data_IF_902325142495
#
_entry.id   IF_902325142495
#
_cell.length_a   1.000
_cell.length_b   1.000
_cell.length_c   1.000
_cell.angle_alpha   90.00
_cell.angle_beta   90.00
_cell.angle_gamma   90.00
#
_symmetry.space_group_name_H-M   'P 1'
#
loop_
_entity.id
_entity.type
_entity.pdbx_description
1 polymer ?
#
# COMPACT_ATOMS: atom_id res chain seq x y z
N UNK A 1 9.67 7.96 -31.06
CA UNK A 1 8.72 7.92 -30.15
C UNK A 1 8.39 6.75 -28.46
N UNK A 2 8.82 7.57 -27.75
CA UNK A 2 8.77 6.95 -26.50
C UNK A 2 7.15 6.60 -26.00
N UNK A 3 6.75 5.67 -26.86
CA UNK A 3 5.11 5.63 -26.27
C UNK A 3 5.37 4.30 -25.26
N UNK A 4 4.76 4.97 -24.19
CA UNK A 4 4.11 3.71 -22.71
C UNK A 4 3.27 3.17 -23.41
N UNK A 5 3.30 1.77 -23.68
CA UNK A 5 2.62 1.07 -24.38
C UNK A 5 1.49 -0.16 -23.42
N UNK A 6 0.21 0.73 -23.38
CA UNK A 6 -0.40 0.41 -22.21
C UNK A 6 -1.37 -1.13 -22.86
N UNK A 7 -1.33 -2.10 -21.76
CA UNK A 7 -2.28 -3.05 -22.31
C UNK A 7 -3.65 -2.80 -21.46
N UNK A 8 -4.74 -2.59 -22.56
CA UNK A 8 -6.09 -2.14 -22.53
C UNK A 8 -6.78 -3.56 -22.08
N UNK A 9 -6.43 -3.53 -20.31
CA UNK A 9 -7.57 -4.43 -19.67
C UNK A 9 -7.93 -3.94 -18.25
N UNK A 10 -8.87 -3.85 -18.38
CA UNK A 10 -9.39 -3.26 -16.67
C UNK A 10 -9.13 -4.21 -15.53
N UNK A 11 -8.55 -4.08 -14.57
CA UNK A 11 -8.08 -4.85 -13.38
C UNK A 11 -8.30 -4.02 -12.17
N UNK A 12 -9.61 -3.43 -12.18
CA UNK A 12 -10.45 -2.72 -11.23
C UNK A 12 -11.30 -3.31 -10.49
N UNK A 13 -11.90 -4.30 -11.34
CA UNK A 13 -13.42 -4.84 -11.05
C UNK A 13 -12.88 -6.35 -11.28
N UNK A 14 -13.80 -6.95 -10.51
CA UNK A 14 -13.76 -8.59 -10.74
C UNK A 14 -14.09 -9.33 -11.85
N UNK A 15 -14.97 -8.86 -13.05
CA UNK A 15 -15.20 -8.98 -14.77
C UNK A 15 -13.72 -8.54 -14.98
N UNK A 16 -13.36 -7.81 -14.74
CA UNK A 16 -11.68 -7.15 -15.67
C UNK A 16 -11.16 -8.01 -15.06
N UNK A 17 -10.70 -8.35 -13.97
CA UNK A 17 -10.08 -9.38 -13.59
C UNK A 17 -9.85 -10.61 -13.99
N UNK A 18 -11.20 -11.02 -14.28
CA UNK A 18 -11.62 -12.61 -14.88
C UNK A 18 -10.99 -12.69 -16.69
N UNK A 19 -11.86 -11.32 -16.95
CA UNK A 19 -11.02 -11.19 -18.80
C UNK A 19 -9.61 -11.14 -18.67
N UNK A 20 -8.86 -10.72 -17.56
CA UNK A 20 -7.09 -10.12 -18.41
C UNK A 20 -6.80 -11.36 -17.47
N UNK A 21 -7.37 -12.67 -16.59
CA UNK A 21 -6.92 -13.73 -17.34
C UNK A 21 -7.20 -15.04 -18.25
N UNK A 22 -8.35 -14.76 -18.91
CA UNK A 22 -8.18 -15.22 -19.81
C UNK A 22 -7.62 -14.75 -21.21
N UNK A 23 -7.42 -13.91 -20.80
CA UNK A 23 -6.10 -13.04 -21.83
C UNK A 23 -4.75 -13.29 -21.76
N UNK A 24 -4.58 -14.11 -20.81
CA UNK A 24 -3.11 -14.63 -19.86
C UNK A 24 -2.45 -13.40 -20.39
N UNK A 25 -2.92 -12.23 -19.36
CA UNK A 25 -2.07 -11.19 -19.39
C UNK A 25 -1.11 -11.33 -18.07
N UNK A 26 -0.74 -12.20 -17.16
CA UNK A 26 0.70 -12.17 -16.36
C UNK A 26 1.08 -13.11 -16.84
N UNK A 27 1.31 -14.45 -17.72
CA UNK A 27 1.91 -15.14 -18.19
C UNK A 27 2.55 -14.66 -19.84
N UNK A 28 1.76 -13.77 -20.20
CA UNK A 28 2.36 -12.95 -21.67
C UNK A 28 3.44 -12.21 -21.31
N UNK A 29 3.57 -12.17 -20.36
CA UNK A 29 5.35 -11.60 -20.31
C UNK A 29 5.19 -9.54 -20.29
N UNK A 30 4.08 -9.52 -20.61
CA UNK A 30 3.85 -7.62 -21.13
C UNK A 30 3.70 -6.10 -20.09
N UNK A 31 3.15 -6.52 -19.15
CA UNK A 31 2.99 -5.66 -17.53
C UNK A 31 3.95 -5.89 -16.64
N UNK A 32 4.71 -4.88 -16.92
CA UNK A 32 5.71 -4.57 -15.69
C UNK A 32 4.98 -4.44 -14.31
N UNK A 33 4.34 -3.53 -14.54
CA UNK A 33 3.19 -2.98 -12.99
C UNK A 33 1.52 -3.50 -13.06
N UNK A 34 0.98 -3.96 -12.10
CA UNK A 34 -0.41 -4.27 -12.33
C UNK A 34 -0.66 -3.52 -11.03
N UNK A 35 -2.00 -2.38 -11.45
CA UNK A 35 -2.73 -2.01 -10.34
C UNK A 35 -4.28 -2.50 -10.30
N UNK A 36 -4.50 -2.59 -8.94
CA UNK A 36 -5.53 -3.66 -8.24
C UNK A 36 -6.46 -2.93 -6.98
N UNK A 37 -7.74 -2.19 -7.00
CA UNK A 37 -8.11 -1.90 -5.65
C UNK A 37 -8.69 -2.96 -4.76
N UNK A 38 -8.67 -4.52 -5.63
CA UNK A 38 -9.47 -5.91 -5.04
C UNK A 38 -8.45 -6.59 -4.67
N UNK A 39 -7.63 -5.79 -3.59
CA UNK A 39 -5.97 -6.97 -3.43
C UNK A 39 -6.08 -8.19 -3.61
N UNK A 40 -6.85 -9.12 -3.23
CA UNK A 40 -6.75 -10.57 -3.43
C UNK A 40 -7.25 -11.41 -4.36
N UNK A 41 -8.08 -10.68 -5.13
CA UNK A 41 -8.75 -10.80 -6.73
C UNK A 41 -7.64 -11.22 -7.60
N UNK A 42 -6.78 -10.27 -8.45
CA UNK A 42 -5.68 -10.58 -9.36
C UNK A 42 -4.75 -11.45 -8.26
N UNK A 43 -4.54 -11.46 -6.88
CA UNK A 43 -3.61 -12.44 -6.38
C UNK A 43 -3.99 -14.12 -6.61
N UNK A 44 -5.26 -14.51 -6.88
CA UNK A 44 -5.65 -15.66 -6.81
C UNK A 44 -5.97 -15.94 -8.40
N UNK A 45 -6.10 -15.20 -9.07
CA UNK A 45 -6.77 -14.98 -9.92
C UNK A 45 -5.99 -15.26 -11.59
N UNK A 46 -4.61 -13.98 -11.63
CA UNK A 46 -3.54 -13.92 -12.45
C UNK A 46 -2.51 -14.02 -12.05
N UNK A 47 -1.94 -14.28 -10.85
CA UNK A 47 -0.76 -14.83 -10.55
C UNK A 47 -0.50 -16.48 -9.74
N UNK A 48 0.44 -16.98 -10.60
CA UNK A 48 1.02 -18.44 -10.32
C UNK A 48 2.40 -18.72 -9.45
N UNK A 49 2.67 -19.97 -9.45
CA UNK A 49 4.26 -20.31 -8.92
C UNK A 49 4.86 -20.06 -10.13
N UNK A 50 4.65 -19.78 -11.31
CA UNK A 50 5.33 -20.12 -12.13
C UNK A 50 5.55 -18.50 -13.05
N UNK A 51 4.71 -17.99 -12.57
CA UNK A 51 5.16 -16.24 -12.68
C UNK A 51 4.38 -15.46 -11.72
N UNK A 52 5.40 -15.34 -10.23
CA UNK A 52 5.54 -14.72 -9.24
C UNK A 52 5.45 -13.41 -9.67
N UNK A 53 4.66 -12.48 -8.76
CA UNK A 53 4.54 -10.74 -8.58
C UNK A 53 5.53 -10.57 -7.35
N UNK A 54 5.85 -9.37 -6.94
CA UNK A 54 6.36 -9.18 -5.72
C UNK A 54 5.19 -7.84 -5.73
N UNK A 55 4.70 -7.59 -4.35
CA UNK A 55 4.00 -6.84 -3.84
C UNK A 55 4.37 -5.50 -3.63
N UNK A 56 4.19 -3.94 -3.82
CA UNK A 56 4.95 -2.83 -3.69
C UNK A 56 4.02 -2.44 -2.48
N UNK A 57 4.24 -2.21 -1.44
CA UNK A 57 3.61 -1.43 0.10
C UNK A 57 4.01 -0.53 0.29
N UNK A 58 3.35 0.41 0.27
CA UNK A 58 3.28 1.84 1.07
C UNK A 58 2.65 2.04 2.62
N UNK A 59 3.50 1.88 3.58
CA UNK A 59 2.66 2.15 4.98
C UNK A 59 2.56 3.49 5.43
N UNK A 60 1.51 3.75 5.74
CA UNK A 60 1.49 4.75 6.64
C UNK A 60 0.51 4.81 8.36
N UNK A 61 1.36 5.78 8.82
CA UNK A 61 1.02 5.06 10.46
C UNK A 61 -0.73 5.23 10.65
N UNK A 62 -1.19 3.96 11.20
CA UNK A 62 -2.12 3.72 11.35
C UNK A 62 -3.26 4.50 11.64
N UNK A 63 -2.58 5.36 12.91
CA UNK A 63 -4.11 6.29 13.49
C UNK A 63 -4.07 7.39 12.11
N UNK A 64 -2.86 8.29 11.35
CA UNK A 64 -3.22 8.87 10.64
C UNK A 64 -4.03 8.59 9.23
N UNK A 65 -3.77 7.39 8.39
CA UNK A 65 -4.30 6.51 7.71
C UNK A 65 -5.68 6.75 8.24
N UNK A 66 -6.31 6.22 9.27
CA UNK A 66 -7.44 5.75 9.82
C UNK A 66 -7.94 7.60 9.86
N UNK A 67 -7.58 8.61 10.21
CA UNK A 67 -7.60 10.18 10.10
C UNK A 67 -8.40 10.12 8.85
N UNK A 68 -7.34 9.84 8.00
CA UNK A 68 -7.33 10.60 6.39
C UNK A 68 -8.48 9.84 5.64
N UNK A 69 -8.86 8.32 5.85
CA UNK A 69 -10.09 7.37 5.17
C UNK A 69 -11.60 8.09 6.08
N UNK A 70 -11.02 8.75 7.10
CA UNK A 70 -12.34 9.47 7.89
C UNK A 70 -12.91 10.71 7.12
N UNK A 71 -11.66 11.46 7.18
CA UNK A 71 -11.94 12.79 6.18
C UNK A 71 -12.53 12.37 4.80
N UNK A 72 -11.76 11.42 4.42
CA UNK A 72 -12.01 11.15 2.70
C UNK A 72 -13.76 11.02 2.73
N UNK A 73 -14.31 9.84 3.73
CA UNK A 73 -15.16 9.42 3.31
C UNK A 73 -16.29 10.11 3.80
N UNK A 74 -15.84 11.61 4.86
CA UNK A 74 -16.90 12.14 5.41
C UNK A 74 -17.10 13.55 3.93
N UNK A 75 -16.44 13.10 3.46
CA UNK A 75 -16.44 14.67 1.95
C UNK A 75 -16.80 13.98 0.83
N UNK A 76 -16.03 13.02 0.15
CA UNK A 76 -16.21 12.59 -1.58
C UNK A 76 -17.66 12.13 -1.80
N UNK A 77 -18.58 12.87 -1.77
CA UNK A 77 -19.85 12.43 -2.19
C UNK A 77 -19.85 11.75 -3.20
N UNK A 78 -19.23 11.59 -3.91
CA UNK A 78 -19.17 10.96 -5.34
C UNK A 78 -18.67 9.34 -5.60
N UNK A 79 -17.95 9.42 -4.31
CA UNK A 79 -17.40 7.72 -3.99
C UNK A 79 -18.58 7.21 -3.39
N UNK A 80 -18.59 5.74 -3.56
CA UNK A 80 -19.56 4.39 -3.25
C UNK A 80 -19.77 4.07 -1.79
N UNK A 81 -18.30 4.66 -1.33
CA UNK A 81 -18.24 4.33 0.46
C UNK A 81 -18.17 5.51 1.08
N UNK A 82 -18.62 6.66 0.56
CA UNK A 82 -19.13 8.21 1.26
C UNK A 82 -20.43 7.60 2.30
N UNK A 83 -20.48 7.98 3.63
CA UNK A 83 -21.18 8.15 4.66
C UNK A 83 -21.59 9.54 4.98
N UNK A 84 -22.64 9.77 4.91
CA UNK A 84 -22.83 11.33 5.19
C UNK A 84 -23.20 11.04 6.98
N UNK A 85 -23.23 10.27 7.38
CA UNK A 85 -23.24 9.84 8.99
C UNK A 85 -22.06 10.31 9.58
N UNK A 86 -20.45 9.92 8.97
CA UNK A 86 -19.32 10.08 9.35
C UNK A 86 -18.90 11.99 9.33
N UNK A 87 -19.74 12.26 8.01
CA UNK A 87 -19.66 13.87 7.83
C UNK A 87 -20.11 14.52 9.41
N UNK A 88 -21.12 14.00 10.06
CA UNK A 88 -21.26 14.23 11.49
C UNK A 88 -21.00 14.10 12.93
N UNK A 89 -20.09 12.92 12.67
CA UNK A 89 -19.13 12.48 13.85
C UNK A 89 -18.15 13.42 14.34
N UNK A 90 -17.73 13.32 15.13
CA UNK A 90 -16.00 13.48 15.84
C UNK A 90 -15.16 12.83 15.39
N UNK A 91 -13.98 12.98 15.54
CA UNK A 91 -12.82 11.69 15.77
C UNK A 91 -12.57 11.11 16.46
N UNK A 92 -13.63 11.22 18.06
CA UNK A 92 -13.49 10.74 19.14
C UNK A 92 -14.55 10.02 18.71
N UNK A 93 -16.41 10.42 18.59
CA UNK A 93 -17.34 9.24 18.52
C UNK A 93 -16.56 8.02 16.75
N UNK A 94 -16.16 8.81 16.15
CA UNK A 94 -15.31 7.72 14.97
C UNK A 94 -14.42 6.50 15.37
N UNK A 95 -13.23 6.75 16.52
CA UNK A 95 -12.92 5.69 16.94
C UNK A 95 -13.39 5.42 17.94
N UNK A 96 -14.64 5.75 18.77
CA UNK A 96 -15.66 4.64 19.43
C UNK A 96 -16.72 3.55 18.31
N UNK A 97 -16.72 4.17 17.02
CA UNK A 97 -17.80 3.42 16.14
C UNK A 97 -17.17 2.27 16.00
N UNK A 98 -18.44 1.67 14.74
CA UNK A 98 -17.98 0.54 14.34
C UNK A 98 -17.86 0.36 12.94
N UNK A 99 -18.20 1.68 12.69
CA UNK A 99 -17.59 2.08 11.23
C UNK A 99 -16.10 2.36 11.13
N UNK A 100 -15.29 2.83 12.36
CA UNK A 100 -13.62 2.86 12.04
C UNK A 100 -13.27 1.05 11.14
N UNK A 101 -11.90 1.43 9.93
CA UNK A 101 -11.76 0.48 9.45
C UNK A 101 -10.09 -0.14 10.74
N UNK A 102 -10.74 -1.17 11.49
CA UNK A 102 -10.55 -1.42 12.71
C UNK A 102 -9.13 -2.65 11.97
N UNK A 103 -7.71 -2.30 12.23
CA UNK A 103 -6.60 -3.25 12.24
C UNK A 103 -6.37 -3.60 10.41
N UNK A 104 -7.01 -2.67 9.50
CA UNK A 104 -7.29 -3.00 8.07
C UNK A 104 -6.39 -3.53 7.22
N UNK A 105 -4.96 -3.33 7.10
CA UNK A 105 -3.87 -3.54 6.66
C UNK A 105 -3.59 -4.94 7.25
N UNK A 106 -3.61 -5.27 7.99
CA UNK A 106 -3.38 -7.00 9.11
C UNK A 106 -4.27 -7.71 8.34
N UNK A 107 -5.73 -7.35 8.33
CA UNK A 107 -7.13 -7.81 7.73
C UNK A 107 -7.03 -8.14 6.40
N UNK A 108 -6.58 -7.01 5.47
CA UNK A 108 -6.51 -6.88 3.84
C UNK A 108 -5.28 -8.36 3.81
N UNK A 109 -4.11 -8.64 4.51
CA UNK A 109 -2.94 -9.37 3.92
C UNK A 109 -3.32 -10.85 4.22
N UNK A 110 -4.32 -10.76 5.67
CA UNK A 110 -4.52 -11.97 5.86
C UNK A 110 -6.01 -12.89 5.20
N UNK A 111 -6.53 -11.86 4.72
CA UNK A 111 -7.95 -11.81 4.13
C UNK A 111 -9.18 -12.29 5.13
N UNK A 112 -8.48 -12.05 6.11
CA UNK A 112 -9.34 -12.28 7.42
C UNK A 112 -10.02 -10.75 7.55
N UNK A 113 -11.35 -10.12 6.94
CA UNK A 113 -12.12 -8.96 7.17
C UNK A 113 -12.92 -8.62 8.06
N UNK A 114 -13.58 -9.86 8.39
CA UNK A 114 -14.13 -9.98 9.74
C UNK A 114 -13.77 -10.60 10.30
N UNK A 115 -14.54 -10.62 11.93
CA UNK A 115 -14.21 -11.01 13.19
C UNK A 115 -13.01 -11.24 14.17
N UNK A 116 -12.45 -11.30 15.32
CA UNK A 116 -11.69 -10.80 16.14
C UNK A 116 -10.23 -11.20 15.27
N UNK A 117 -9.36 -10.92 15.37
CA UNK A 117 -7.95 -10.78 15.43
C UNK A 117 -7.22 -10.95 16.04
N UNK A 118 -6.10 -11.58 16.10
CA UNK A 118 -4.70 -12.24 17.27
C UNK A 118 -3.54 -12.48 16.63
N UNK A 119 -3.05 -12.46 17.48
CA UNK A 119 -1.49 -12.48 17.45
C UNK A 119 -0.67 -13.27 15.85
N UNK A 120 -1.58 -14.71 15.94
CA UNK A 120 -1.18 -15.24 14.93
C UNK A 120 -1.47 -14.73 13.14
N UNK A 121 -2.35 -14.21 13.33
CA UNK A 121 -2.70 -13.10 11.84
C UNK A 121 -1.86 -11.79 11.88
N UNK A 122 -0.98 -11.15 13.28
CA UNK A 122 0.00 -10.51 13.12
C UNK A 122 0.74 -10.99 12.46
N UNK A 123 1.23 -12.39 13.20
CA UNK A 123 2.67 -12.69 12.71
C UNK A 123 2.44 -13.45 10.91
N UNK A 124 1.07 -13.62 10.90
CA UNK A 124 0.59 -13.71 8.97
C UNK A 124 1.29 -13.17 8.58
N UNK A 125 0.64 -11.79 8.68
CA UNK A 125 0.65 -10.26 8.09
C UNK A 125 2.34 -10.52 7.65
N UNK A 126 2.90 -10.40 9.18
CA UNK A 126 4.27 -10.13 8.76
C UNK A 126 5.53 -11.19 7.90
N UNK A 127 4.51 -12.08 7.88
CA UNK A 127 5.20 -13.43 6.78
C UNK A 127 5.25 -13.17 5.87
N UNK A 128 3.84 -12.57 5.31
CA UNK A 128 3.65 -12.04 4.41
C UNK A 128 4.16 -10.48 3.01
N UNK A 129 4.14 -10.31 4.53
CA UNK A 129 5.67 -8.52 3.88
C UNK A 129 6.75 -9.53 3.87
N UNK A 130 7.15 -9.58 4.89
CA UNK A 130 8.65 -10.15 4.45
C UNK A 130 9.12 -10.98 3.33
N UNK A 131 8.42 -11.92 3.13
CA UNK A 131 8.37 -12.99 1.65
C UNK A 131 8.28 -12.54 0.08
N UNK A 132 7.06 -11.63 0.26
CA UNK A 132 6.04 -11.04 -1.01
C UNK A 132 5.87 -9.71 -1.08
N UNK A 133 6.45 -9.06 -0.08
CA UNK A 133 6.24 -7.60 -0.55
C UNK A 133 7.69 -6.78 -0.55
N UNK A 134 7.80 -5.67 -1.32
CA UNK A 134 8.87 -4.85 -1.04
C UNK A 134 7.95 -3.64 -0.12
N UNK A 135 8.79 -3.16 0.85
CA UNK A 135 7.83 -2.11 1.67
C UNK A 135 8.53 -0.59 1.79
N UNK A 136 7.83 0.20 1.99
CA UNK A 136 8.18 1.82 2.25
C UNK A 136 7.37 2.46 3.27
N UNK A 137 7.73 3.62 3.73
CA UNK A 137 6.96 4.55 4.26
C UNK A 137 6.05 5.38 3.32
N UNK A 138 5.11 6.29 4.08
CA UNK A 138 4.57 7.21 3.15
C UNK A 138 4.88 8.72 3.96
N UNK A 139 5.28 8.59 5.04
CA UNK A 139 6.11 9.86 5.90
C UNK A 139 7.31 10.24 4.63
N UNK A 140 8.05 9.07 4.26
CA UNK A 140 9.06 8.66 3.55
C UNK A 140 9.10 8.64 2.11
N UNK A 141 8.17 9.13 1.96
CA UNK A 141 7.49 8.50 0.15
C UNK A 141 8.98 8.31 -0.79
N UNK A 142 9.77 9.71 -0.63
CA UNK A 142 10.62 10.09 -2.02
C UNK A 142 11.59 8.62 -1.86
N UNK A 143 11.88 8.51 -0.07
CA UNK A 143 13.14 7.30 -0.45
C UNK A 143 12.29 5.78 -0.50
N UNK A 144 11.10 6.03 -0.07
CA UNK A 144 10.47 4.56 -0.71
C UNK A 144 10.87 4.29 -2.13
N UNK A 145 10.43 5.82 -2.64
CA UNK A 145 10.52 5.55 -4.37
C UNK A 145 11.75 4.90 -5.21
N UNK A 146 12.63 5.71 -4.08
CA UNK A 146 14.39 5.15 -4.59
C UNK A 146 14.29 4.10 -4.18
N UNK A 147 13.81 3.82 -3.21
CA UNK A 147 13.87 2.23 -2.76
C UNK A 147 13.39 0.97 -3.40
N UNK A 148 12.33 1.32 -4.01
CA UNK A 148 11.75 0.86 -5.42
C UNK A 148 12.61 0.80 -6.81
N UNK A 149 13.03 1.63 -7.02
CA UNK A 149 14.18 1.79 -8.47
C UNK A 149 14.98 1.27 -8.27
N UNK A 150 15.62 1.30 -6.89
CA UNK A 150 16.91 0.42 -6.84
C UNK A 150 16.81 -1.36 -7.00
N UNK A 151 15.49 -1.67 -5.83
CA UNK A 151 15.06 -2.72 -6.07
C UNK A 151 14.81 -3.39 -7.55
N UNK A 152 13.93 -2.43 -8.19
CA UNK A 152 13.61 -3.40 -9.78
C UNK A 152 14.76 -2.95 -10.85
N UNK A 153 15.30 -2.07 -10.50
CA UNK A 153 16.72 -1.55 -11.44
C UNK A 153 15.60 -0.59 -12.60
N UNK A 154 14.80 -0.02 -12.21
CA UNK A 154 14.20 1.03 -12.55
C UNK A 154 15.29 2.32 -13.06
N UNK A 155 15.15 3.05 -14.06
CA UNK A 155 16.39 3.89 -14.23
C UNK A 155 15.86 5.36 -14.32
N UNK A 156 15.66 6.33 -13.56
CA UNK A 156 15.07 7.55 -14.61
C UNK A 156 15.80 8.45 -15.34
N UNK A 157 15.67 8.37 -16.69
CA UNK A 157 16.34 8.52 -17.74
C UNK A 157 16.43 9.81 -18.15
N UNK A 158 15.88 11.04 -17.64
CA UNK A 158 16.29 12.52 -18.17
C UNK A 158 16.10 13.25 -16.47
N UNK A 159 16.60 14.22 -16.56
CA UNK A 159 16.30 15.68 -15.98
C UNK A 159 14.74 15.72 -15.66
N UNK A 160 13.85 16.00 -16.78
CA UNK A 160 12.84 15.97 -17.20
C UNK A 160 11.70 15.13 -16.35
N UNK A 161 11.88 13.50 -16.77
CA UNK A 161 11.40 12.79 -15.79
C UNK A 161 11.73 12.83 -14.19
N UNK A 162 12.71 13.01 -13.86
CA UNK A 162 12.84 13.96 -12.34
C UNK A 162 12.04 14.39 -11.73
N UNK A 163 12.11 15.73 -12.86
CA UNK A 163 11.07 16.89 -12.07
C UNK A 163 9.61 16.55 -12.07
N UNK A 164 9.52 15.40 -13.65
CA UNK A 164 7.86 15.08 -13.08
C UNK A 164 7.69 13.94 -12.16
N UNK A 165 8.27 12.81 -11.69
CA UNK A 165 8.15 12.30 -10.67
C UNK A 165 8.33 13.16 -9.42
N UNK A 166 9.17 14.02 -9.09
CA UNK A 166 9.13 14.66 -7.73
C UNK A 166 7.50 15.74 -8.09
N UNK A 167 7.26 15.93 -8.64
CA UNK A 167 5.98 16.89 -9.02
C UNK A 167 4.75 15.84 -8.70
N UNK A 168 4.68 14.60 -9.31
CA UNK A 168 3.25 13.70 -9.00
C UNK A 168 3.68 13.18 -7.55
N UNK A 169 4.67 12.63 -7.03
CA UNK A 169 4.87 12.85 -5.79
C UNK A 169 4.47 13.94 -4.49
N UNK A 170 4.70 14.85 -4.83
CA UNK A 170 4.18 16.52 -3.96
C UNK A 170 3.01 16.49 -4.20
N UNK A 171 2.18 16.60 -5.69
CA UNK A 171 0.82 16.67 -5.60
C UNK A 171 -0.02 15.51 -4.70
N UNK A 172 0.80 14.30 -4.73
CA UNK A 172 0.05 13.25 -4.13
C UNK A 172 0.20 13.45 -2.87
N UNK A 173 1.35 13.46 -1.86
CA UNK A 173 1.55 13.74 -0.69
C UNK A 173 0.98 15.02 0.30
N UNK A 174 -0.04 16.69 -0.79
CA UNK A 174 -0.16 17.39 -0.97
C UNK A 174 -2.49 17.09 -0.99
N UNK A 175 -2.19 16.08 -1.45
CA UNK A 175 -3.33 15.61 -1.64
C UNK A 175 -4.40 14.65 -0.37
N UNK A 176 -2.69 14.00 0.20
CA UNK A 176 -3.21 12.84 1.16
C UNK A 176 -3.25 13.64 2.85
N UNK A 177 -2.91 14.85 2.52
CA UNK A 177 -2.32 15.52 3.93
C UNK A 177 -3.21 15.77 4.99
N UNK A 178 -3.49 15.30 6.40
CA UNK A 178 -4.61 15.46 7.03
C UNK A 178 -3.48 15.80 8.49
N UNK A 179 -4.68 16.44 9.47
CA UNK A 179 -4.11 16.22 11.04
C UNK A 179 -3.44 15.46 11.34
N UNK A 180 -1.89 15.92 11.39
CA UNK A 180 -2.00 14.55 12.16
C UNK A 180 -2.39 14.79 13.75
N UNK A 181 -2.94 13.94 14.65
CA UNK A 181 -3.29 14.07 16.08
C UNK A 181 -2.44 14.16 17.09
N UNK A 182 -2.80 15.28 18.40
CA UNK A 182 -1.79 14.66 19.38
C UNK A 182 -1.82 13.57 20.31
N UNK A 183 -0.64 12.89 20.35
CA UNK A 183 -0.65 11.43 21.13
C UNK A 183 -1.21 11.38 22.37
N UNK A 184 -1.34 12.82 22.98
CA UNK A 184 -2.04 13.30 24.17
C UNK A 184 -3.39 13.35 24.11
N UNK A 185 -3.89 13.13 23.09
CA UNK A 185 -5.50 13.65 22.74
C UNK A 185 -5.94 11.98 22.93
N UNK A 186 -7.42 12.23 23.29
CA UNK A 186 -8.30 11.29 23.29
C UNK A 186 -8.91 10.63 21.69
N UNK A 187 -9.21 11.39 20.77
CA UNK A 187 -9.47 10.38 20.10
C UNK A 187 -7.79 10.29 19.14
N UNK A 188 -6.84 10.09 19.23
CA UNK A 188 -5.60 9.51 19.23
C UNK A 188 -5.96 7.90 20.09
N UNK A 189 -6.01 8.22 21.39
CA UNK A 189 -5.96 6.86 22.06
C UNK A 189 -7.73 6.28 21.73
N UNK A 190 -8.20 6.33 20.95
CA UNK A 190 -9.36 5.81 20.85
C UNK A 190 -9.31 5.15 19.16
N UNK A 191 -8.43 5.84 18.52
CA UNK A 191 -8.55 5.27 17.35
C UNK A 191 -6.82 4.19 16.96
N UNK A 192 -6.09 4.47 17.95
CA UNK A 192 -4.67 4.17 18.08
C UNK A 192 -5.47 2.57 19.16
N UNK A 193 -6.33 2.47 19.87
CA UNK A 193 -7.07 1.32 19.92
C UNK A 193 -7.74 0.30 19.14
N UNK A 194 -8.26 0.85 18.44
CA UNK A 194 -9.06 0.21 17.12
C UNK A 194 -7.85 -0.36 16.04
N UNK A 195 -6.86 -0.24 16.07
CA UNK A 195 -5.99 -0.01 15.42
C UNK A 195 -4.48 -0.83 15.17
N UNK A 196 -4.24 -1.29 17.44
CA UNK A 196 -3.16 -1.76 17.61
C UNK A 196 -2.20 -3.23 17.11
N UNK A 197 -3.07 -3.79 15.92
CA UNK A 197 -2.66 -4.80 15.21
C UNK A 197 -1.68 -4.26 14.14
N UNK A 198 -2.42 -3.25 13.10
CA UNK A 198 -1.58 -2.39 12.15
C UNK A 198 -0.57 -1.22 13.15
N UNK A 199 -0.49 -0.68 14.15
CA UNK A 199 0.60 -0.26 15.05
C UNK A 199 2.03 -1.14 15.01
N UNK A 200 1.38 -2.26 15.29
CA UNK A 200 2.75 -3.06 15.71
C UNK A 200 3.26 -4.17 14.07
N UNK A 201 2.12 -4.10 13.41
CA UNK A 201 2.87 -4.15 11.95
C UNK A 201 3.26 -2.88 11.07
N UNK A 202 3.25 -1.76 11.65
CA UNK A 202 3.79 -0.75 11.10
C UNK A 202 5.23 -0.71 11.57
N UNK A 203 4.91 -0.39 13.22
CA UNK A 203 6.50 -0.64 13.81
C UNK A 203 7.40 -1.62 13.46
N UNK A 204 7.79 -2.85 13.03
CA UNK A 204 7.58 -4.28 12.17
C UNK A 204 8.22 -3.43 10.70
N UNK A 205 7.58 -3.13 10.67
CA UNK A 205 7.98 -2.80 9.07
C UNK A 205 8.76 -1.88 9.31
N UNK A 206 8.97 -0.88 9.79
CA UNK A 206 9.64 0.39 10.43
C UNK A 206 10.94 0.00 10.25
N UNK A 207 11.17 -0.59 11.46
CA UNK A 207 12.21 -0.71 12.33
C UNK A 207 12.98 -2.01 12.10
N UNK A 208 12.42 -3.32 11.60
CA UNK A 208 12.72 -4.49 10.75
C UNK A 208 13.10 -4.37 9.69
N UNK A 209 11.72 -4.54 8.95
CA UNK A 209 11.74 -4.46 7.37
C UNK A 209 12.19 -4.13 6.71
N UNK A 210 12.13 -2.82 6.62
CA UNK A 210 12.72 -1.86 5.60
C UNK A 210 13.90 -1.88 5.87
N UNK A 211 14.79 -1.91 7.29
CA UNK A 211 16.34 -1.79 7.33
C UNK A 211 16.69 -2.73 6.55
N UNK A 212 16.01 -3.93 6.85
CA UNK A 212 16.51 -5.40 6.94
C UNK A 212 16.73 -5.38 4.50
N UNK A 213 15.54 -4.90 4.13
CA UNK A 213 15.47 -4.68 2.47
C UNK A 213 16.66 -3.93 2.26
N UNK A 214 16.67 -2.48 2.55
CA UNK A 214 17.66 -1.46 2.40
C UNK A 214 18.77 -1.96 2.20
N UNK A 215 19.87 -3.58 3.45
CA UNK A 215 20.80 -4.06 3.23
C UNK A 215 20.90 -4.96 2.50
N UNK A 216 20.11 -6.13 2.20
CA UNK A 216 19.59 -6.40 0.92
C UNK A 216 19.96 -6.01 -0.21
N UNK A 217 19.20 -5.27 -0.76
CA UNK A 217 19.35 -4.69 -2.10
C UNK A 217 21.19 -3.96 -2.01
N UNK A 218 21.49 -3.23 -1.03
CA UNK A 218 23.08 -2.63 -1.38
C UNK A 218 23.62 -4.06 -1.41
N UNK A 219 24.04 -5.34 -1.14
CA UNK A 219 24.66 -6.32 -0.55
C UNK A 219 24.19 -6.87 -2.24
N UNK A 220 23.42 -6.83 -2.79
CA UNK A 220 23.04 -7.18 -4.45
C UNK A 220 24.02 -6.27 -4.94
N UNK A 221 23.86 -4.92 -5.35
CA UNK A 221 24.14 -4.02 -6.07
C UNK A 221 25.98 -4.21 -5.93
N UNK A 222 26.18 -4.45 -4.65
CA UNK A 222 27.70 -4.00 -4.66
C UNK A 222 28.16 -6.35 -5.28
N UNK A 223 27.26 -7.16 -4.79
CA UNK A 223 27.63 -8.83 -5.52
C UNK A 223 27.92 -8.29 -7.25
N UNK A 224 27.04 -7.95 -7.84
CA UNK A 224 26.70 -7.94 -9.19
C UNK A 224 27.15 -6.45 -9.79
N UNK A 225 28.15 -5.67 -8.89
CA UNK A 225 29.09 -4.36 -9.48
C UNK A 225 28.34 -3.99 -10.97
N UNK A 226 27.48 -2.84 -10.82
CA UNK A 226 26.70 -2.33 -11.86
C UNK A 226 26.19 -3.29 -13.33
N UNK A 227 26.20 -3.96 -13.32
CA UNK A 227 25.22 -4.16 -14.16
C UNK A 227 23.83 -5.15 -13.83
N UNK A 228 22.63 -4.67 -13.83
CA UNK A 228 21.41 -4.64 -13.78
C UNK A 228 20.97 -4.11 -15.30
N UNK A 229 21.36 -4.99 -16.36
CA UNK A 229 20.59 -4.39 -17.79
C UNK A 229 19.73 -3.41 -17.45
#
# INVERSE_FOLDING_TARGET
VYGMNFVNVDTTTVEGIKHAADLNLVPSGIPDVLFSPLFLEPIRTLYSRKHPAKLIVIMRHPVDRAVAMFRYLSTATWDPGYSPQLAQMTLEQYGLSARIDNNYVTRLLTGKMGGSINNNDLNQAKEILRKKALVGLYDNFEEAIQHLERYFGWKTVSADALNCQAQIIRDGLTKGQVETLDPGSTAFTLIRQQNLFDIKLYDYVKNVLIPYQHEAVRRQSQQFGTTIA
#
